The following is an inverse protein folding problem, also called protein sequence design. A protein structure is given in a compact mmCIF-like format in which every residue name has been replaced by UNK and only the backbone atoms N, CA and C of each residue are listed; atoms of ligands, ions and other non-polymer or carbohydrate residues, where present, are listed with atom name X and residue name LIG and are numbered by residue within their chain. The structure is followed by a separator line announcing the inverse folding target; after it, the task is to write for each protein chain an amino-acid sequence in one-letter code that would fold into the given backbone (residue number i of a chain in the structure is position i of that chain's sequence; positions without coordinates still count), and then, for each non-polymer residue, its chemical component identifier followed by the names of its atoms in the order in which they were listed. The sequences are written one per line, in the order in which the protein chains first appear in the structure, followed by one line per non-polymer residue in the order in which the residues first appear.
data_IF_188508360229
#
_entry.id   IF_188508360229
#
_cell.length_a   1.000
_cell.length_b   1.000
_cell.length_c   1.000
_cell.angle_alpha   90.00
_cell.angle_beta   90.00
_cell.angle_gamma   90.00
#
_symmetry.space_group_name_H-M   'P 1'
#
loop_
_entity.id
_entity.type
_entity.pdbx_description
1 polymer ?
#
# COMPACT_ATOMS: atom_id res chain seq x y z
N UNK A 1 -23.32 20.68 17.42
CA UNK A 1 -23.00 18.92 18.10
C UNK A 1 -23.18 17.98 17.67
N UNK A 2 -23.86 17.37 16.22
CA UNK A 2 -23.71 15.97 15.16
C UNK A 2 -22.73 15.74 14.76
N UNK A 3 -21.44 16.65 14.23
CA UNK A 3 -20.53 16.08 13.61
C UNK A 3 -19.17 15.44 14.54
N UNK A 4 -18.86 15.91 16.09
CA UNK A 4 -18.45 14.97 16.59
C UNK A 4 -18.88 13.61 16.66
N UNK A 5 -20.46 13.29 17.15
CA UNK A 5 -21.21 12.14 17.21
C UNK A 5 -21.07 11.18 15.80
N UNK A 6 -20.93 11.96 14.74
CA UNK A 6 -20.76 11.10 13.69
C UNK A 6 -18.94 10.46 13.38
N UNK A 7 -18.19 11.18 14.02
CA UNK A 7 -16.79 11.13 13.80
C UNK A 7 -16.56 9.90 14.71
N UNK A 8 -17.07 9.88 16.18
CA UNK A 8 -17.03 8.91 17.33
C UNK A 8 -17.78 7.82 16.90
N UNK A 9 -18.97 8.01 16.16
CA UNK A 9 -19.61 6.38 15.25
C UNK A 9 -18.75 5.97 14.70
N UNK A 10 -17.78 6.55 13.70
CA UNK A 10 -17.47 6.00 12.33
C UNK A 10 -16.54 4.72 12.80
N UNK A 11 -15.64 5.82 14.13
CA UNK A 11 -14.45 5.36 14.77
C UNK A 11 -14.75 4.43 15.51
N UNK A 12 -16.01 3.89 16.34
CA UNK A 12 -16.46 2.88 16.77
C UNK A 12 -16.82 1.31 16.08
N UNK A 13 -16.76 1.88 15.19
CA UNK A 13 -17.85 0.83 14.03
C UNK A 13 -16.45 0.37 13.23
N UNK A 14 -15.14 0.99 13.61
CA UNK A 14 -13.58 0.64 13.41
C UNK A 14 -13.21 1.25 11.74
N UNK A 15 -14.38 2.32 11.47
CA UNK A 15 -13.82 2.81 10.15
C UNK A 15 -12.94 4.30 10.12
N UNK A 16 -11.72 4.34 11.07
CA UNK A 16 -10.82 5.09 11.24
C UNK A 16 -10.33 5.97 10.03
N UNK A 17 -9.88 5.57 9.02
CA UNK A 17 -10.26 6.39 8.22
C UNK A 17 -11.30 7.21 7.32
N UNK A 18 -12.21 6.57 7.46
CA UNK A 18 -13.66 7.30 7.28
C UNK A 18 -13.83 8.85 7.97
N UNK A 19 -13.33 8.06 9.35
CA UNK A 19 -13.63 9.18 10.49
C UNK A 19 -12.61 10.09 10.32
N UNK A 20 -10.94 9.98 10.37
CA UNK A 20 -10.42 11.04 9.55
C UNK A 20 -11.01 11.90 8.77
N UNK A 21 -11.25 11.05 7.72
CA UNK A 21 -11.81 12.01 6.24
C UNK A 21 -13.23 13.15 6.35
N UNK A 22 -13.99 12.36 7.22
CA UNK A 22 -15.18 13.27 7.84
C UNK A 22 -14.69 14.72 8.19
N UNK A 23 -14.10 14.37 9.60
CA UNK A 23 -13.28 15.97 9.91
C UNK A 23 -12.34 16.77 9.17
N UNK A 24 -11.48 16.44 8.04
CA UNK A 24 -10.94 17.12 7.03
C UNK A 24 -11.80 17.66 6.10
N UNK A 25 -12.85 16.83 5.68
CA UNK A 25 -14.12 17.43 4.61
C UNK A 25 -14.72 18.76 5.62
N UNK A 26 -14.96 18.66 7.12
CA UNK A 26 -15.30 19.94 7.68
C UNK A 26 -14.71 20.89 7.51
N UNK A 27 -13.37 20.41 7.24
CA UNK A 27 -12.20 21.76 7.21
C UNK A 27 -12.03 22.18 6.14
N UNK A 28 -12.48 21.90 4.80
CA UNK A 28 -12.27 22.19 3.78
C UNK A 28 -13.43 22.54 2.80
N UNK A 29 -13.14 24.14 2.74
CA UNK A 29 -14.45 25.01 2.21
C UNK A 29 -15.17 24.93 1.02
N UNK A 30 -13.79 24.03 0.15
CA UNK A 30 -14.04 23.59 -1.45
C UNK A 30 -14.82 22.03 -1.52
N UNK A 31 -14.68 21.60 -0.69
CA UNK A 31 -15.58 19.95 -0.44
C UNK A 31 -17.06 20.59 -1.10
N UNK A 32 -17.33 21.41 -0.64
CA UNK A 32 -19.14 21.94 -1.25
C UNK A 32 -19.23 21.96 -2.53
N UNK A 33 -18.33 21.78 -3.46
CA UNK A 33 -18.30 22.03 -4.83
C UNK A 33 -18.39 20.42 -5.41
N UNK A 34 -18.38 19.64 -4.37
CA UNK A 34 -18.46 18.05 -4.67
C UNK A 34 -19.96 17.83 -4.40
N UNK A 35 -20.02 16.72 -5.26
CA UNK A 35 -21.53 15.71 -4.83
C UNK A 35 -21.45 15.37 -3.92
N UNK A 36 -22.81 15.01 -3.06
CA UNK A 36 -22.63 13.89 -1.70
C UNK A 36 -22.13 12.60 -2.01
N UNK A 37 -22.32 11.96 -3.26
CA UNK A 37 -21.83 11.18 -3.50
C UNK A 37 -20.17 10.79 -3.68
N UNK A 38 -19.31 12.28 -4.50
CA UNK A 38 -18.07 12.25 -4.60
C UNK A 38 -17.63 12.51 -3.23
N UNK A 39 -18.33 13.25 -2.25
CA UNK A 39 -17.51 13.53 -0.87
C UNK A 39 -17.73 11.94 -0.42
N UNK A 40 -18.44 10.88 -0.24
CA UNK A 40 -18.37 9.49 0.28
C UNK A 40 -17.49 9.15 -0.36
N UNK A 41 -17.29 8.74 -1.64
CA UNK A 41 -16.86 8.05 -2.56
C UNK A 41 -15.47 8.44 -1.88
N UNK A 42 -14.88 10.06 -1.76
CA UNK A 42 -13.14 9.81 -0.92
C UNK A 42 -13.51 9.38 0.49
N UNK A 43 -14.32 9.28 1.01
CA UNK A 43 -14.26 9.04 2.66
C UNK A 43 -14.24 7.30 2.61
N UNK A 44 -14.71 6.45 1.48
CA UNK A 44 -14.65 5.53 1.61
C UNK A 44 -13.25 4.84 0.80
N UNK A 45 -12.94 5.34 -0.31
CA UNK A 45 -11.48 5.58 -0.68
C UNK A 45 -10.49 5.02 0.70
N UNK A 46 -10.38 6.81 1.46
CA UNK A 46 -9.93 6.70 2.31
C UNK A 46 -9.37 6.12 3.29
N UNK A 47 -10.33 4.68 3.44
CA UNK A 47 -10.80 3.85 4.84
C UNK A 47 -10.49 2.51 3.76
N UNK A 48 -10.69 2.56 2.75
CA UNK A 48 -10.02 1.40 1.74
C UNK A 48 -8.46 1.63 1.71
N UNK A 49 -7.57 2.32 1.36
CA UNK A 49 -6.30 2.88 1.47
C UNK A 49 -5.67 2.49 3.23
N UNK A 50 -6.65 2.51 4.28
CA UNK A 50 -5.97 2.75 5.46
C UNK A 50 -5.97 1.16 5.49
N UNK A 51 -6.78 0.17 5.51
CA UNK A 51 -7.24 -1.02 5.08
C UNK A 51 -6.45 -1.72 5.01
N UNK A 52 -5.76 -1.18 3.79
CA UNK A 52 -4.58 -2.22 2.70
C UNK A 52 -3.37 -1.88 3.27
N UNK A 53 -3.10 -0.53 3.74
CA UNK A 53 -1.86 0.13 4.93
C UNK A 53 -1.39 -0.64 5.32
N UNK A 54 -2.58 -1.16 6.77
CA UNK A 54 -2.46 -1.96 7.84
C UNK A 54 -2.18 -3.23 7.95
N UNK A 55 -2.95 -3.62 6.59
CA UNK A 55 -2.65 -5.14 6.20
C UNK A 55 -1.15 -5.32 6.03
N UNK A 56 -0.54 -4.19 5.04
CA UNK A 56 0.86 -4.39 4.57
C UNK A 56 1.52 -4.05 5.47
N UNK A 57 1.34 -3.51 6.50
CA UNK A 57 2.70 -2.94 7.24
C UNK A 57 2.36 -4.32 8.49
N UNK A 58 1.46 -4.89 8.95
CA UNK A 58 1.25 -6.48 9.40
C UNK A 58 1.67 -7.41 9.02
N UNK A 59 2.09 -7.53 7.43
CA UNK A 59 2.64 -8.52 6.36
C UNK A 59 3.76 -8.41 6.77
N UNK A 60 4.25 -7.09 6.11
CA UNK A 60 5.78 -6.82 6.09
C UNK A 60 6.58 -7.31 7.62
N UNK A 61 5.74 -6.93 9.48
CA UNK A 61 6.42 -6.91 10.50
C UNK A 61 6.44 -8.70 10.97
N UNK A 62 5.35 -9.61 10.08
CA UNK A 62 5.15 -10.68 10.25
C UNK A 62 6.37 -11.43 9.42
N UNK A 63 6.75 -10.93 7.94
CA UNK A 63 7.60 -11.25 6.94
C UNK A 63 9.10 -11.08 7.78
N UNK A 64 9.37 -10.49 8.53
CA UNK A 64 10.71 -10.27 9.23
C UNK A 64 11.67 -10.33 8.70
N UNK A 65 11.71 -9.31 7.33
CA UNK A 65 12.46 -9.10 6.41
C UNK A 65 13.70 -9.07 7.07
N UNK A 66 14.96 -10.06 6.73
CA UNK A 66 16.26 -9.76 7.00
C UNK A 66 17.07 -7.74 6.79
N UNK A 67 16.65 -7.77 5.41
CA UNK A 67 17.10 -6.31 4.51
C UNK A 67 15.58 -5.77 4.63
N UNK A 68 16.19 -4.39 4.35
CA UNK A 68 15.44 -3.51 3.61
C UNK A 68 15.81 -3.32 2.05
N UNK A 69 15.29 -4.61 2.01
CA UNK A 69 15.58 -4.32 0.02
C UNK A 69 14.60 -3.84 -0.75
N UNK A 70 14.75 -2.71 -1.57
CA UNK A 70 13.69 -2.33 -2.99
C UNK A 70 14.28 -2.52 -4.03
N UNK A 71 13.45 -3.03 -5.47
CA UNK A 71 13.69 -3.29 -6.77
C UNK A 71 15.09 -2.09 -7.06
N UNK A 72 14.93 -0.96 -6.91
CA UNK A 72 15.56 0.15 -7.21
C UNK A 72 16.70 -0.47 -6.95
N UNK A 73 17.59 -0.55 -6.03
CA UNK A 73 18.55 -0.55 -5.56
C UNK A 73 19.30 -2.05 -6.40
N UNK A 74 18.84 -3.00 -7.00
CA UNK A 74 19.54 -3.78 -7.92
C UNK A 74 20.35 -3.35 -8.90
N UNK A 75 21.61 -3.74 -8.77
CA UNK A 75 22.63 -2.83 -9.82
C UNK A 75 22.59 -4.28 -11.13
N UNK A 76 21.91 -3.52 -11.83
CA UNK A 76 22.33 -4.38 -13.13
C UNK A 76 23.49 -4.57 -14.05
N UNK A 77 24.38 -3.63 -13.46
CA UNK A 77 25.54 -3.49 -14.25
C UNK A 77 26.47 -4.46 -14.08
N UNK A 78 26.97 -4.79 -12.57
CA UNK A 78 27.34 -6.06 -12.26
C UNK A 78 27.37 -7.13 -13.54
N UNK A 79 28.48 -8.11 -13.81
CA UNK A 79 28.23 -8.98 -14.86
C UNK A 79 27.94 -10.11 -14.05
N UNK A 80 26.72 -10.11 -13.86
CA UNK A 80 26.29 -11.58 -12.93
C UNK A 80 24.83 -12.04 -14.06
N UNK A 81 25.24 -12.07 -15.18
CA UNK A 81 24.05 -12.33 -16.25
C UNK A 81 22.73 -11.88 -15.47
N UNK A 82 22.62 -10.91 -15.08
CA UNK A 82 20.86 -10.62 -15.34
C UNK A 82 20.43 -10.14 -16.55
N UNK A 83 19.99 -10.86 -17.10
CA UNK A 83 18.90 -10.52 -18.44
C UNK A 83 17.76 -9.24 -17.90
N UNK A 84 17.71 -8.18 -18.36
CA UNK A 84 17.10 -7.05 -17.68
C UNK A 84 15.69 -6.98 -18.12
N UNK A 85 15.06 -7.59 -19.52
CA UNK A 85 13.76 -8.08 -20.15
C UNK A 85 13.07 -9.11 -18.68
N UNK A 86 13.84 -9.75 -18.64
CA UNK A 86 13.50 -10.83 -17.89
C UNK A 86 13.18 -10.16 -16.08
N UNK A 87 14.42 -10.05 -15.78
CA UNK A 87 14.21 -9.07 -14.56
C UNK A 87 13.07 -8.19 -14.29
N UNK A 88 12.63 -6.94 -15.76
CA UNK A 88 11.49 -6.53 -15.05
C UNK A 88 10.16 -7.82 -15.43
N UNK A 89 10.19 -8.74 -15.72
CA UNK A 89 8.98 -9.59 -16.18
C UNK A 89 8.84 -9.79 -14.53
N UNK A 90 9.82 -10.45 -13.46
CA UNK A 90 9.98 -10.84 -12.02
C UNK A 90 9.07 -9.64 -11.32
N UNK A 91 10.16 -8.40 -11.68
CA UNK A 91 9.55 -7.06 -10.47
C UNK A 91 7.91 -7.47 -10.93
N UNK A 92 7.40 -7.06 -12.02
CA UNK A 92 6.23 -6.72 -12.08
C UNK A 92 5.09 -8.21 -11.58
N UNK A 93 5.49 -9.20 -10.86
CA UNK A 93 4.90 -9.81 -10.14
C UNK A 93 3.86 -11.00 -10.41
N UNK A 94 3.53 -11.10 -11.61
CA UNK A 94 2.52 -11.80 -12.25
C UNK A 94 2.28 -13.59 -12.23
N UNK A 95 3.86 -13.62 -11.27
CA UNK A 95 4.32 -15.35 -11.31
C UNK A 95 3.46 -15.39 -9.95
N UNK A 96 3.82 -14.48 -9.07
CA UNK A 96 2.68 -15.11 -8.08
C UNK A 96 1.56 -15.32 -8.10
N UNK A 97 0.65 -14.57 -8.77
CA UNK A 97 -0.62 -14.80 -9.22
C UNK A 97 -1.09 -15.97 -9.78
N UNK A 98 0.33 -16.69 -10.74
CA UNK A 98 0.07 -17.91 -11.40
C UNK A 98 0.63 -18.92 -9.92
N UNK A 99 0.98 -18.81 -9.26
CA UNK A 99 2.08 -19.23 -8.07
C UNK A 99 3.08 -20.26 -8.83
N UNK A 100 3.87 -19.67 -9.92
CA UNK A 100 4.70 -19.90 -10.17
C UNK A 100 6.26 -20.32 -8.89
N UNK A 101 7.22 -21.04 -9.03
CA UNK A 101 7.96 -21.18 -8.30
C UNK A 101 9.15 -20.31 -8.82
N UNK A 102 10.08 -19.20 -8.15
CA UNK A 102 10.83 -18.68 -8.55
C UNK A 102 12.23 -18.89 -7.63
N UNK A 103 13.49 -19.39 -8.40
CA UNK A 103 14.50 -20.12 -8.05
C UNK A 103 15.77 -19.14 -8.50
N UNK A 104 16.33 -18.18 -7.13
CA UNK A 104 17.75 -17.58 -7.37
C UNK A 104 18.85 -18.51 -7.47
N UNK A 105 19.72 -18.61 -8.23
CA UNK A 105 20.98 -19.47 -8.08
C UNK A 105 21.75 -18.38 -8.99
N UNK A 106 23.28 -18.62 -8.43
CA UNK A 106 24.28 -18.08 -8.89
C UNK A 106 25.44 -17.75 -7.35
N UNK A 107 26.43 -16.92 -7.79
CA UNK A 107 27.99 -16.84 -7.08
C UNK A 107 27.40 -15.91 -6.18
N UNK A 108 26.98 -15.80 -4.38
CA UNK A 108 27.27 -14.45 -4.03
C UNK A 108 28.37 -14.12 -3.95
N UNK A 109 28.32 -13.01 -3.64
CA UNK A 109 29.79 -12.15 -3.75
C UNK A 109 30.72 -12.45 -2.10
N UNK A 110 31.71 -12.69 -2.28
CA UNK A 110 32.60 -13.14 -0.50
C UNK A 110 32.55 -11.66 0.11
N UNK A 111 31.86 -11.41 1.13
CA UNK A 111 32.17 -10.70 2.30
C UNK A 111 33.84 -9.91 2.25
#
# INVERSE_FOLDING_TARGET
MLSNHTHERLAALGLAGMAKAFDDQQRQPDVTALTFEQRLGLMIDREATERENKRLTVRLKFASLRQTAIVEDVDLRAPRGIDRAFFAKLVDGDWIGRKQNLLITGPTEPA
#
